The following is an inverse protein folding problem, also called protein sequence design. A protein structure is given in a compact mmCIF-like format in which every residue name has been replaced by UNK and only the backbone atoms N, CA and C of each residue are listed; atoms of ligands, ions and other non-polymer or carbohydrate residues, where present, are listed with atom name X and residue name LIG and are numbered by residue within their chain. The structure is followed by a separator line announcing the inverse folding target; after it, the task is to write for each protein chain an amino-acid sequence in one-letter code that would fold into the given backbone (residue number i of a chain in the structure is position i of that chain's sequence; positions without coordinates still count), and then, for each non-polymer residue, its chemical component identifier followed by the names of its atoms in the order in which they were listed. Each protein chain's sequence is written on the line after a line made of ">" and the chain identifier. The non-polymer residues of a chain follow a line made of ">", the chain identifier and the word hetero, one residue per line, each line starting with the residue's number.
data_IF_409105604998
#
_entry.id   IF_409105604998
#
_cell.length_a   1.000
_cell.length_b   1.000
_cell.length_c   1.000
_cell.angle_alpha   90.00
_cell.angle_beta   90.00
_cell.angle_gamma   90.00
#
_symmetry.space_group_name_H-M   'P 1'
#
loop_
_entity.id
_entity.type
_entity.pdbx_description
1 polymer ?
#
# COMPACT_ATOMS: atom_id res chain seq x y z
N UNK A 1 -51.55 35.03 -64.87
CA UNK A 1 -49.80 35.53 -65.30
C UNK A 1 -48.60 35.05 -64.25
N UNK A 2 -47.22 34.40 -64.43
CA UNK A 2 -46.82 33.73 -64.13
C UNK A 2 -46.49 32.54 -62.83
N UNK A 3 -46.71 31.12 -63.39
CA UNK A 3 -45.57 30.52 -63.37
C UNK A 3 -44.34 30.25 -62.08
N UNK A 4 -44.09 29.35 -61.54
CA UNK A 4 -43.56 28.47 -61.51
C UNK A 4 -43.68 27.14 -60.67
N UNK A 5 -43.50 25.76 -61.79
CA UNK A 5 -43.11 24.76 -60.70
C UNK A 5 -42.29 24.39 -60.18
N UNK A 6 -42.41 23.86 -58.54
CA UNK A 6 -40.46 23.53 -58.53
C UNK A 6 -40.76 21.96 -57.58
N UNK A 7 -40.46 20.77 -58.39
CA UNK A 7 -40.35 19.65 -57.39
C UNK A 7 -38.76 19.58 -57.64
N UNK A 8 -38.55 18.69 -56.80
CA UNK A 8 -37.05 18.38 -56.53
C UNK A 8 -37.56 17.46 -55.25
N UNK A 9 -37.44 15.85 -55.89
CA UNK A 9 -36.72 14.94 -55.78
C UNK A 9 -35.78 14.72 -54.83
N UNK A 10 -35.79 13.52 -54.30
CA UNK A 10 -35.37 12.75 -53.39
C UNK A 10 -34.15 12.12 -53.73
N UNK A 11 -32.65 12.50 -52.60
CA UNK A 11 -31.60 11.46 -52.92
C UNK A 11 -31.34 11.00 -51.62
N UNK A 12 -31.06 10.40 -51.09
CA UNK A 12 -30.44 9.73 -49.95
C UNK A 12 -29.51 9.07 -50.11
N UNK A 13 -28.24 10.28 -49.07
CA UNK A 13 -27.26 9.78 -49.20
C UNK A 13 -26.51 8.82 -48.05
N UNK A 14 -26.54 8.10 -48.13
CA UNK A 14 -25.74 7.19 -46.54
C UNK A 14 -24.25 7.84 -46.59
N UNK A 15 -24.22 8.58 -45.79
CA UNK A 15 -22.53 8.89 -45.23
C UNK A 15 -22.35 7.63 -44.44
N UNK A 16 -21.69 6.44 -44.01
CA UNK A 16 -20.93 5.71 -44.09
C UNK A 16 -19.36 6.77 -43.29
N UNK A 17 -19.41 7.04 -41.79
CA UNK A 17 -18.19 7.79 -41.32
C UNK A 17 -17.91 6.30 -40.23
N UNK A 18 -16.71 6.51 -40.44
CA UNK A 18 -16.03 5.10 -39.59
C UNK A 18 -15.89 5.67 -38.32
N UNK A 19 -16.09 3.99 -37.68
CA UNK A 19 -15.60 3.98 -35.76
C UNK A 19 -13.58 4.54 -36.26
N UNK A 20 -13.14 5.85 -35.84
CA UNK A 20 -11.94 5.76 -34.99
C UNK A 20 -12.46 5.46 -33.53
N UNK A 21 -11.24 4.36 -33.95
CA UNK A 21 -11.25 4.32 -31.79
C UNK A 21 -10.08 4.90 -31.62
N UNK A 22 -10.20 6.11 -31.00
CA UNK A 22 -9.43 7.06 -30.52
C UNK A 22 -9.12 6.22 -29.18
N UNK A 23 -7.30 5.29 -29.86
CA UNK A 23 -6.92 5.23 -28.24
C UNK A 23 -6.13 6.07 -27.53
N UNK A 24 -7.00 6.65 -26.59
CA UNK A 24 -6.45 7.71 -25.60
C UNK A 24 -5.48 7.53 -25.30
N UNK A 25 -3.92 7.40 -25.63
CA UNK A 25 -2.77 7.32 -24.31
C UNK A 25 -2.97 8.64 -24.04
N UNK A 26 -3.75 8.72 -23.00
CA UNK A 26 -3.14 10.09 -22.10
C UNK A 26 -3.61 9.76 -20.57
N UNK A 27 -2.12 9.75 -20.22
CA UNK A 27 -1.74 9.89 -18.66
C UNK A 27 -3.15 9.53 -17.56
N UNK A 28 -2.90 8.77 -16.08
CA UNK A 28 -3.90 8.42 -15.66
C UNK A 28 -4.34 9.58 -14.87
N UNK A 29 -5.49 10.31 -14.75
CA UNK A 29 -6.51 10.62 -13.91
C UNK A 29 -5.70 11.42 -12.64
N UNK A 30 -6.25 13.03 -13.20
CA UNK A 30 -6.70 13.89 -12.26
C UNK A 30 -7.81 13.42 -11.58
N UNK A 31 -8.45 12.88 -10.87
CA UNK A 31 -9.54 12.39 -9.78
C UNK A 31 -8.93 12.06 -8.75
N UNK A 32 -9.05 12.46 -7.45
CA UNK A 32 -8.54 11.97 -6.16
C UNK A 32 -9.24 10.83 -5.79
N UNK A 33 -8.78 9.69 -6.19
CA UNK A 33 -8.49 8.20 -5.46
C UNK A 33 -7.49 7.61 -5.70
N UNK A 34 -6.77 8.26 -4.32
CA UNK A 34 -5.49 7.18 -4.46
C UNK A 34 -5.41 5.55 -4.29
N UNK A 35 -5.01 5.24 -5.58
CA UNK A 35 -5.36 3.93 -5.37
C UNK A 35 -3.99 3.18 -4.16
N UNK A 36 -5.39 2.18 -3.28
CA UNK A 36 -4.29 1.58 -2.09
C UNK A 36 -3.98 0.42 -2.92
N UNK A 37 -2.63 0.69 -4.16
CA UNK A 37 -2.01 -0.42 -4.81
C UNK A 37 -0.96 -1.12 -3.91
N UNK A 38 -1.14 -2.53 -3.93
CA UNK A 38 -0.72 -3.27 -3.00
C UNK A 38 0.56 -2.98 -4.28
N UNK A 39 1.89 -3.17 -3.54
CA UNK A 39 3.41 -2.85 -4.57
C UNK A 39 3.14 -4.02 -5.37
N UNK A 40 4.08 -3.83 -6.49
CA UNK A 40 4.32 -4.96 -7.46
C UNK A 40 5.14 -5.79 -7.13
N UNK A 41 5.24 -7.41 -7.13
CA UNK A 41 6.09 -8.34 -6.95
C UNK A 41 7.70 -7.85 -7.19
N UNK A 42 7.99 -8.22 -5.86
CA UNK A 42 9.79 -8.33 -6.04
C UNK A 42 10.13 -10.06 -6.64
N UNK A 43 9.52 -10.83 -6.78
CA UNK A 43 10.09 -12.56 -6.96
C UNK A 43 9.13 -12.11 -8.48
N UNK A 44 9.83 -13.06 -9.46
CA UNK A 44 9.37 -13.49 -10.40
C UNK A 44 8.34 -15.06 -10.45
N UNK A 45 8.94 -15.54 -9.09
CA UNK A 45 9.26 -16.89 -9.34
C UNK A 45 8.97 -17.57 -7.98
N UNK A 46 8.15 -18.26 -7.78
CA UNK A 46 7.76 -19.14 -6.64
C UNK A 46 8.88 -19.14 -5.42
N UNK A 47 8.85 -18.52 -3.74
CA UNK A 47 10.14 -18.90 -2.63
C UNK A 47 9.58 -19.65 -1.86
N UNK A 48 10.06 -19.74 -1.19
CA UNK A 48 10.04 -21.11 0.27
C UNK A 48 10.46 -19.98 1.05
N UNK A 49 10.14 -19.02 2.19
CA UNK A 49 10.39 -18.39 2.81
C UNK A 49 11.05 -19.18 4.57
N UNK A 50 12.04 -19.72 4.18
CA UNK A 50 12.92 -20.23 5.44
C UNK A 50 13.00 -19.72 6.98
N UNK A 51 13.43 -18.06 6.83
CA UNK A 51 13.84 -17.24 7.78
C UNK A 51 13.65 -16.14 7.17
N UNK A 52 12.82 -15.01 8.55
CA UNK A 52 12.57 -13.77 8.20
C UNK A 52 13.14 -12.71 8.87
N UNK A 53 13.64 -11.54 9.04
CA UNK A 53 13.79 -10.60 9.98
C UNK A 53 13.91 -9.03 9.57
N UNK A 54 13.25 -8.47 10.73
CA UNK A 54 12.69 -7.20 10.69
C UNK A 54 13.50 -6.46 11.38
N UNK A 55 14.47 -5.22 11.12
CA UNK A 55 15.05 -4.23 11.85
C UNK A 55 14.50 -2.97 11.48
N UNK A 56 14.44 -2.26 13.25
CA UNK A 56 13.70 -0.78 13.01
C UNK A 56 15.56 -0.31 13.43
N UNK A 57 15.89 0.54 12.71
CA UNK A 57 17.36 1.53 13.18
C UNK A 57 16.90 2.33 14.20
N UNK A 58 18.23 2.56 15.11
CA UNK A 58 18.06 3.22 15.95
C UNK A 58 18.02 4.95 15.84
N UNK A 59 18.88 5.26 14.40
CA UNK A 59 18.62 6.41 13.78
C UNK A 59 17.49 6.88 13.58
N UNK A 60 16.49 6.37 13.76
CA UNK A 60 15.00 6.71 13.63
C UNK A 60 14.23 7.33 14.70
N UNK A 61 14.34 8.67 14.35
CA UNK A 61 13.18 9.51 15.32
C UNK A 61 12.14 9.17 15.72
N UNK A 62 11.77 9.03 16.94
CA UNK A 62 11.01 8.61 17.72
C UNK A 62 9.94 9.61 18.47
N UNK A 63 8.87 10.11 17.64
CA UNK A 63 7.53 11.41 18.50
C UNK A 63 6.58 11.00 19.20
N UNK A 64 6.25 11.18 20.72
CA UNK A 64 5.29 10.89 21.74
C UNK A 64 4.57 12.20 21.94
N UNK A 65 4.23 13.17 21.07
CA UNK A 65 3.56 14.39 20.60
C UNK A 65 2.20 13.87 20.25
N UNK A 66 1.43 13.89 21.20
CA UNK A 66 -0.30 14.32 20.52
C UNK A 66 -0.60 15.44 19.76
N UNK A 67 -0.45 15.50 18.68
CA UNK A 67 -0.13 16.61 17.69
C UNK A 67 -0.65 16.25 16.48
N UNK A 68 -1.44 16.77 15.50
CA UNK A 68 -1.95 16.42 14.26
C UNK A 68 -1.02 15.85 12.85
N UNK A 69 0.39 16.97 13.20
CA UNK A 69 1.73 16.97 12.08
C UNK A 69 2.71 16.83 12.55
N UNK A 70 3.17 15.49 13.85
CA UNK A 70 4.74 15.36 14.70
C UNK A 70 5.56 14.77 13.68
N UNK A 71 6.61 15.68 13.51
CA UNK A 71 7.67 15.77 13.11
C UNK A 71 8.80 14.15 13.49
N UNK A 72 8.70 13.29 13.50
CA UNK A 72 9.89 12.13 13.04
C UNK A 72 9.59 10.97 12.23
N UNK A 73 10.50 9.91 12.37
CA UNK A 73 10.54 9.17 11.35
C UNK A 73 9.24 7.29 12.28
N UNK A 74 9.04 7.87 13.49
CA UNK A 74 7.97 6.70 14.22
C UNK A 74 7.11 7.35 15.15
N UNK A 75 6.24 7.32 14.61
CA UNK A 75 5.18 7.63 15.50
C UNK A 75 3.90 6.34 15.53
N UNK A 76 3.94 6.41 17.15
CA UNK A 76 3.08 5.01 17.18
C UNK A 76 2.35 4.84 18.90
N UNK A 77 0.71 5.11 18.82
CA UNK A 77 0.55 5.52 20.04
C UNK A 77 -0.15 4.62 20.32
N UNK A 78 -1.00 3.74 19.67
CA UNK A 78 -2.46 2.90 20.09
C UNK A 78 -1.57 1.46 21.37
N UNK A 79 -0.25 0.82 21.59
CA UNK A 79 0.19 0.27 22.57
C UNK A 79 0.09 0.87 23.69
N UNK A 80 0.16 0.66 24.89
CA UNK A 80 0.73 0.46 26.12
C UNK A 80 1.46 1.43 26.08
N UNK A 81 2.01 2.32 26.82
CA UNK A 81 3.44 3.49 26.92
C UNK A 81 4.43 2.23 26.95
N UNK A 82 5.94 2.84 26.00
CA UNK A 82 6.62 2.12 25.85
C UNK A 82 7.80 2.13 25.13
N UNK A 83 8.80 1.15 24.87
CA UNK A 83 9.43 1.36 23.63
C UNK A 83 8.80 1.20 21.87
N UNK A 84 8.60 2.66 21.39
CA UNK A 84 7.80 2.35 20.43
C UNK A 84 8.25 1.65 19.00
N UNK A 85 10.21 1.64 19.11
CA UNK A 85 10.76 0.85 18.18
C UNK A 85 10.14 -0.29 18.33
N UNK A 86 10.78 -1.25 19.36
CA UNK A 86 10.13 -2.64 19.94
C UNK A 86 8.99 -2.80 19.06
N UNK A 87 8.11 -2.06 19.79
CA UNK A 87 6.70 -2.40 19.70
C UNK A 87 6.15 -1.86 17.54
N UNK A 88 6.97 -1.14 17.25
CA UNK A 88 6.74 -1.39 15.70
C UNK A 88 7.04 -2.42 15.02
N UNK A 89 8.68 -2.87 15.96
CA UNK A 89 9.14 -4.13 15.01
C UNK A 89 8.29 -5.28 15.65
N UNK A 90 7.65 -5.51 16.69
CA UNK A 90 6.58 -6.34 16.58
C UNK A 90 5.41 -6.49 15.68
N UNK A 91 5.11 -5.41 15.46
CA UNK A 91 3.66 -5.14 14.69
C UNK A 91 4.32 -5.57 13.64
N UNK A 92 5.26 -5.30 12.37
CA UNK A 92 5.88 -5.80 11.25
C UNK A 92 6.29 -7.10 11.49
N UNK A 93 7.09 -7.68 12.52
CA UNK A 93 7.51 -9.38 12.22
C UNK A 93 5.91 -9.75 11.71
N UNK A 94 5.00 -9.71 12.96
CA UNK A 94 3.62 -10.31 12.81
C UNK A 94 2.91 -10.44 11.70
N UNK A 95 3.67 -9.07 10.86
CA UNK A 95 2.86 -9.09 9.71
C UNK A 95 3.58 -9.57 8.37
N UNK A 96 4.94 -9.87 8.53
CA UNK A 96 5.77 -10.61 8.26
C UNK A 96 5.63 -11.89 7.89
N UNK A 97 5.72 -12.08 9.16
CA UNK A 97 5.33 -14.23 9.75
C UNK A 97 4.09 -14.40 8.57
N UNK A 98 2.95 -13.72 8.83
CA UNK A 98 1.38 -13.83 8.61
C UNK A 98 1.49 -13.73 7.10
N UNK A 99 2.42 -12.93 6.42
CA UNK A 99 2.56 -12.65 4.75
C UNK A 99 3.36 -13.58 4.08
N UNK A 100 4.52 -14.39 4.84
CA UNK A 100 5.01 -15.30 4.11
C UNK A 100 4.29 -17.12 4.49
N UNK A 101 3.50 -17.28 5.27
CA UNK A 101 3.01 -18.29 5.95
C UNK A 101 2.76 -19.34 4.65
N UNK A 102 2.27 -18.96 2.95
CA UNK A 102 2.07 -19.68 2.15
C UNK A 102 3.00 -19.81 1.35
N UNK A 103 4.38 -18.96 1.68
CA UNK A 103 5.75 -19.01 0.83
C UNK A 103 6.23 -20.01 0.66
N UNK A 104 5.98 -21.44 0.59
CA UNK A 104 6.67 -22.79 1.36
C UNK A 104 7.44 -23.38 -0.25
N UNK A 105 6.96 -23.10 -1.27
CA UNK A 105 7.32 -23.81 -2.68
C UNK A 105 8.67 -23.34 -3.65
N UNK A 106 9.45 -23.77 -4.33
CA UNK A 106 10.33 -22.93 -4.68
C UNK A 106 11.93 -22.67 -3.94
N UNK A 107 12.08 -21.87 -4.81
CA UNK A 107 13.98 -21.36 -4.06
C UNK A 107 13.53 -20.89 -2.44
N UNK A 108 14.80 -21.92 -1.77
CA UNK A 108 14.98 -21.55 -0.36
C UNK A 108 15.54 -19.78 -0.12
N UNK A 109 14.78 -19.24 0.58
CA UNK A 109 15.17 -17.42 0.78
C UNK A 109 14.83 -17.05 2.24
N UNK A 110 15.59 -16.21 2.99
CA UNK A 110 15.30 -15.61 3.78
C UNK A 110 15.53 -14.14 3.61
N UNK A 111 14.14 -13.25 4.21
CA UNK A 111 13.91 -12.06 3.45
C UNK A 111 14.00 -11.14 4.93
N UNK A 112 14.25 -10.25 4.79
CA UNK A 112 14.87 -9.18 5.62
C UNK A 112 14.08 -7.81 5.02
N UNK A 113 13.23 -6.91 6.43
CA UNK A 113 12.58 -5.78 6.05
C UNK A 113 13.67 -4.72 7.09
N UNK A 114 13.87 -3.70 6.75
CA UNK A 114 14.38 -2.82 7.00
C UNK A 114 13.11 -1.81 7.16
N UNK A 115 13.17 -1.25 8.48
CA UNK A 115 12.10 0.28 8.59
C UNK A 115 13.20 1.11 8.13
N UNK A 116 12.06 2.50 7.19
CA UNK A 116 12.45 3.82 7.67
C UNK A 116 12.06 4.67 7.94
N UNK A 117 10.51 4.61 8.22
CA UNK A 117 9.25 5.23 8.48
C UNK A 117 7.98 4.06 9.10
N UNK A 118 7.82 4.70 10.59
CA UNK A 118 6.06 4.19 10.47
C UNK A 118 5.23 5.47 11.24
N UNK A 119 4.70 5.84 10.34
CA UNK A 119 3.90 6.86 11.06
C UNK A 119 2.42 6.72 10.95
N UNK A 120 2.03 6.13 12.16
CA UNK A 120 0.69 6.22 12.59
C UNK A 120 -0.27 7.39 12.86
N UNK A 121 -1.41 7.54 13.32
CA UNK A 121 -2.02 8.23 14.21
C UNK A 121 -1.44 8.65 15.36
N UNK A 122 -1.68 9.45 16.02
CA UNK A 122 -1.56 10.47 17.18
C UNK A 122 -3.31 10.27 18.04
N UNK A 123 -3.85 10.08 19.14
CA UNK A 123 -4.78 10.09 19.76
C UNK A 123 -5.72 11.16 19.14
N UNK A 124 -4.87 12.67 19.40
CA UNK A 124 -5.56 13.80 18.39
C UNK A 124 -6.24 13.45 16.69
N UNK A 125 -5.48 12.97 16.44
CA UNK A 125 -5.65 12.69 15.03
C UNK A 125 -6.55 11.89 14.86
N UNK A 126 -6.13 10.62 15.31
CA UNK A 126 -7.62 9.54 15.42
C UNK A 126 -8.84 9.21 16.16
N UNK A 127 -8.74 10.41 16.98
CA UNK A 127 -10.55 10.80 17.62
C UNK A 127 -10.74 12.37 16.99
N UNK A 128 -10.20 12.60 16.01
CA UNK A 128 -10.70 13.31 15.18
C UNK A 128 -10.88 13.16 13.81
N UNK A 129 -9.94 13.64 12.82
CA UNK A 129 -10.04 13.84 11.22
C UNK A 129 -9.60 12.55 10.55
N UNK A 130 -8.64 11.29 11.37
CA UNK A 130 -7.85 10.30 10.81
C UNK A 130 -7.19 10.89 9.95
N UNK A 131 -6.67 10.14 8.81
CA UNK A 131 -5.34 10.26 7.64
C UNK A 131 -4.56 9.51 7.10
N UNK A 132 -3.64 8.97 7.01
CA UNK A 132 -2.90 7.70 6.41
C UNK A 132 -1.70 7.51 7.17
N UNK A 133 -1.79 5.44 7.27
CA UNK A 133 -0.73 4.89 8.17
C UNK A 133 0.54 5.31 7.16
N UNK A 134 1.48 5.66 6.98
CA UNK A 134 2.44 5.84 6.61
C UNK A 134 3.85 5.15 6.65
N UNK A 135 4.07 4.06 5.84
CA UNK A 135 5.42 3.13 5.91
C UNK A 135 6.12 2.84 5.05
N UNK A 136 7.31 3.37 5.43
CA UNK A 136 8.48 3.01 4.31
C UNK A 136 9.38 2.21 4.88
N UNK A 137 9.89 0.84 4.01
CA UNK A 137 10.49 0.31 4.01
C UNK A 137 11.51 -0.18 3.00
N UNK A 138 13.10 -1.00 3.45
CA UNK A 138 13.53 -1.43 2.49
C UNK A 138 13.15 -3.21 3.46
N UNK A 139 12.94 -3.37 1.36
CA UNK A 139 12.59 -5.66 1.42
C UNK A 139 14.71 -6.14 0.58
N UNK A 140 15.14 -6.92 1.83
CA UNK A 140 16.27 -7.38 0.61
C UNK A 140 15.49 -8.92 0.98
N UNK A 141 15.84 -9.75 -0.29
CA UNK A 141 15.43 -11.32 -0.51
C UNK A 141 16.90 -11.80 -0.36
N UNK A 142 16.99 -12.54 0.14
CA UNK A 142 18.53 -13.51 0.41
C UNK A 142 18.63 -14.91 -0.05
N UNK A 143 19.28 -15.50 -1.20
CA UNK A 143 19.61 -17.13 -1.11
C UNK A 143 19.51 -17.45 0.63
N UNK A 144 18.70 -18.53 1.12
CA UNK A 144 18.48 -19.17 2.30
C UNK A 144 20.03 -19.91 2.58
N UNK A 145 20.71 -20.42 1.89
CA UNK A 145 22.08 -21.12 2.20
C UNK A 145 23.67 -20.38 2.05
N UNK A 146 23.42 -19.40 1.06
CA UNK A 146 24.48 -18.60 0.73
C UNK A 146 24.79 -17.51 1.21
N UNK A 147 23.12 -16.70 1.65
CA UNK A 147 23.25 -15.46 2.01
C UNK A 147 23.17 -14.29 1.08
N UNK A 148 23.40 -14.59 -0.21
CA UNK A 148 23.46 -13.88 -1.57
C UNK A 148 22.46 -13.16 -1.90
N UNK A 149 22.23 -11.94 -1.98
CA UNK A 149 21.11 -10.82 -2.31
C UNK A 149 20.67 -11.73 -3.71
N UNK A 150 19.43 -12.34 -3.99
CA UNK A 150 18.54 -12.34 -4.65
C UNK A 150 17.80 -11.21 -5.58
N UNK A 151 17.28 -10.14 -4.84
CA UNK A 151 16.76 -9.31 -4.90
C UNK A 151 16.67 -8.53 -3.85
N UNK A 152 16.43 -7.09 -4.28
CA UNK A 152 16.53 -5.71 -3.32
C UNK A 152 18.40 -5.29 -3.23
N UNK A 153 18.06 -4.55 -2.11
CA UNK A 153 17.35 -4.00 -1.23
C UNK A 153 16.14 -3.03 -2.15
N UNK A 154 14.57 -3.29 -2.62
CA UNK A 154 13.90 -2.04 -2.95
C UNK A 154 13.68 -1.81 -1.71
N UNK A 155 13.16 -0.06 -2.18
CA UNK A 155 12.23 0.58 -0.79
C UNK A 155 11.06 0.47 -1.63
N UNK A 156 9.87 0.69 -0.60
CA UNK A 156 8.84 0.42 -0.42
C UNK A 156 8.14 1.17 0.27
N UNK A 157 6.91 2.22 -0.13
CA UNK A 157 6.29 3.12 0.36
C UNK A 157 4.84 2.36 0.23
N UNK A 158 4.31 2.63 1.57
CA UNK A 158 2.64 2.51 1.35
C UNK A 158 1.51 2.92 2.62
N UNK A 159 0.95 3.09 2.01
CA UNK A 159 0.00 3.92 2.63
C UNK A 159 -1.53 2.99 2.33
N UNK A 160 -2.08 3.47 3.63
CA UNK A 160 -3.24 2.66 4.24
C UNK A 160 -4.38 3.98 4.89
N UNK A 161 -5.52 4.07 4.49
CA UNK A 161 -6.29 5.14 5.23
C UNK A 161 -6.50 4.62 6.72
N UNK A 162 -6.38 5.65 7.24
CA UNK A 162 -6.06 5.58 8.49
C UNK A 162 -7.66 6.52 9.10
N UNK A 163 -8.05 5.60 9.94
CA UNK A 163 -9.63 6.00 9.92
C UNK A 163 -9.95 7.34 11.46
N UNK A 164 -10.34 8.36 11.20
CA UNK A 164 -10.93 9.34 12.28
C UNK A 164 -12.50 9.45 12.92
N UNK A 165 -11.91 9.91 14.07
CA UNK A 165 -13.57 10.48 14.88
C UNK A 165 -14.16 9.29 14.76
N UNK A 166 -15.39 9.53 14.67
CA UNK A 166 -16.62 8.29 15.08
C UNK A 166 -16.20 6.60 14.44
N UNK A 167 -15.69 7.19 13.39
CA UNK A 167 -15.00 6.00 12.02
C UNK A 167 -14.42 5.01 12.32
N UNK A 168 -13.26 5.79 13.86
CA UNK A 168 -12.42 5.31 14.21
C UNK A 168 -13.10 4.35 15.54
N UNK A 169 -14.10 5.10 16.16
CA UNK A 169 -14.41 4.90 17.43
C UNK A 169 -15.16 2.92 17.18
N UNK A 170 -16.48 3.42 16.08
CA UNK A 170 -17.03 2.16 15.49
C UNK A 170 -15.85 1.45 15.44
N UNK A 171 -14.87 1.42 14.59
CA UNK A 171 -13.88 0.42 13.92
C UNK A 171 -13.53 -0.26 15.15
N UNK A 172 -13.00 0.68 16.13
CA UNK A 172 -12.27 -0.38 17.66
C UNK A 172 -13.68 -0.97 17.85
N UNK A 173 -14.61 -0.64 17.91
CA UNK A 173 -15.91 -0.77 18.91
C UNK A 173 -16.01 -2.40 18.31
N UNK A 174 -15.57 -2.81 17.16
CA UNK A 174 -15.88 -4.29 16.32
C UNK A 174 -14.26 -4.60 16.27
N UNK A 175 -13.57 -4.23 17.32
CA UNK A 175 -11.96 -4.70 17.01
C UNK A 175 -11.23 -4.42 15.84
N UNK A 176 -11.34 -3.57 15.31
CA UNK A 176 -10.29 -3.31 14.43
C UNK A 176 -9.65 -2.03 14.46
N UNK A 177 -8.88 -2.18 15.30
CA UNK A 177 -8.06 -1.30 15.88
C UNK A 177 -6.88 -0.74 14.41
N UNK A 178 -6.15 0.23 15.00
CA UNK A 178 -5.06 0.59 14.04
C UNK A 178 -4.30 -0.57 14.18
N UNK A 179 -3.61 -0.97 15.20
CA UNK A 179 -2.58 -2.08 15.06
C UNK A 179 -3.20 -3.01 13.98
N UNK A 180 -4.29 -3.50 14.34
CA UNK A 180 -5.01 -4.46 13.52
C UNK A 180 -4.97 -4.44 12.22
N UNK A 181 -5.64 -3.32 11.77
CA UNK A 181 -5.65 -2.83 10.24
C UNK A 181 -4.26 -2.66 9.76
N UNK A 182 -3.29 -2.19 10.04
CA UNK A 182 -1.59 -1.97 9.36
C UNK A 182 -1.38 -3.32 9.84
N UNK A 183 -1.22 -4.24 10.95
CA UNK A 183 -1.04 -5.47 10.83
C UNK A 183 -1.57 -6.06 9.70
N UNK A 184 -3.06 -6.56 9.41
CA UNK A 184 -3.68 -7.13 8.37
C UNK A 184 -3.35 -6.22 6.79
N UNK A 185 -2.89 -5.13 6.47
CA UNK A 185 -2.75 -4.51 5.36
C UNK A 185 -1.20 -4.62 5.09
N UNK A 186 -0.45 -4.61 5.83
CA UNK A 186 1.31 -4.90 6.01
C UNK A 186 1.16 -6.41 5.25
N UNK A 187 0.33 -7.28 6.35
CA UNK A 187 0.40 -9.02 5.89
C UNK A 187 0.12 -9.26 4.41
N UNK A 188 -0.70 -8.44 3.94
CA UNK A 188 -1.14 -8.57 2.22
C UNK A 188 0.02 -7.67 1.54
N UNK A 189 0.67 -6.87 1.83
CA UNK A 189 2.16 -6.14 1.38
C UNK A 189 3.27 -7.24 1.27
N UNK A 190 3.36 -7.72 2.16
CA UNK A 190 4.65 -8.39 2.14
C UNK A 190 4.49 -9.96 1.33
N UNK A 191 2.33 -10.26 1.51
CA UNK A 191 2.26 -11.63 0.33
C UNK A 191 2.33 -11.50 -0.86
N UNK A 192 2.46 -10.37 -1.30
CA UNK A 192 2.15 -9.68 -2.78
C UNK A 192 3.71 -9.37 -3.30
N UNK A 193 4.28 -8.82 -2.53
CA UNK A 193 5.95 -8.78 -2.65
C UNK A 193 7.13 -10.23 -2.98
N UNK A 194 6.00 -10.91 -2.63
CA UNK A 194 6.69 -12.60 -3.38
C UNK A 194 5.51 -13.37 -4.11
N UNK A 195 4.57 -12.90 -4.62
CA UNK A 195 3.86 -13.73 -5.15
C UNK A 195 3.45 -12.62 -6.34
N UNK A 196 3.90 -13.42 -7.65
CA UNK A 196 3.44 -12.67 -8.79
C UNK A 196 2.33 -12.51 -9.10
N UNK A 197 1.28 -13.92 -8.98
CA UNK A 197 -0.03 -13.55 -9.76
C UNK A 197 -0.21 -13.97 -11.04
#
# INVERSE_FOLDING_TARGET
>A
MRKFRLGVVLIAAMSLSACEEFVSAASGSLTGEAHEGLPLPLMEEPVNVTRSAVVVPERLEVNHANTYFPNADIVWREDPFGDRRAQVKAIIENALAQGVATHKSGRRVAVEIQIERFHSLTEKTRYSVGGTHDIHFFITVRDARTGDVIAGPQFVTSELEAFGGDRALEAMSRGQTQKVRITEYMTRVFDRLLDEK
#
